data_IF_338850608378
#
_entry.id   IF_338850608378
#
_cell.length_a   1.000
_cell.length_b   1.000
_cell.length_c   1.000
_cell.angle_alpha   90.00
_cell.angle_beta   90.00
_cell.angle_gamma   90.00
#
_symmetry.space_group_name_H-M   'P 1'
#
loop_
_entity.id
_entity.type
_entity.pdbx_description
1 polymer ?
#
# COMPACT_ATOMS: atom_id res chain seq x y z
N UNK A 1 26.70 -10.71 5.90
CA UNK A 1 26.81 -9.10 6.81
C UNK A 1 25.11 -8.76 6.28
N UNK A 2 24.31 -7.92 7.51
CA UNK A 2 23.20 -7.54 7.20
C UNK A 2 23.46 -6.18 6.68
N UNK A 3 22.45 -5.84 5.96
CA UNK A 3 22.80 -4.27 5.63
C UNK A 3 21.71 -3.73 6.53
N UNK A 4 21.70 -2.61 6.42
CA UNK A 4 20.47 -1.75 6.95
C UNK A 4 19.29 -1.48 6.01
N UNK A 5 18.85 -1.65 4.59
CA UNK A 5 18.25 -2.19 3.71
C UNK A 5 17.81 -3.55 4.09
N UNK A 6 18.31 -4.42 4.36
CA UNK A 6 18.26 -5.72 4.81
C UNK A 6 17.06 -5.91 5.90
N UNK A 7 17.97 -4.98 6.62
CA UNK A 7 17.15 -5.08 8.18
C UNK A 7 15.85 -4.54 7.84
N UNK A 8 15.52 -2.99 7.39
CA UNK A 8 14.12 -2.11 7.19
C UNK A 8 13.39 -3.36 6.85
N UNK A 9 13.68 -3.91 5.16
CA UNK A 9 12.83 -4.52 4.85
C UNK A 9 12.46 -5.94 4.97
N UNK A 10 13.09 -6.37 6.17
CA UNK A 10 12.30 -7.26 6.93
C UNK A 10 11.63 -6.70 7.82
N UNK A 11 11.67 -5.83 8.29
CA UNK A 11 11.32 -4.96 9.65
C UNK A 11 9.57 -5.10 8.53
N UNK A 12 9.88 -4.10 7.52
CA UNK A 12 8.40 -3.35 6.94
C UNK A 12 8.03 -4.70 6.64
N UNK A 13 8.40 -6.36 5.60
CA UNK A 13 7.09 -7.07 5.69
C UNK A 13 6.89 -7.44 6.81
N UNK A 14 7.56 -7.98 7.86
CA UNK A 14 6.86 -8.41 9.30
C UNK A 14 5.56 -7.33 9.86
N UNK A 15 6.00 -6.32 9.86
CA UNK A 15 4.64 -4.97 9.70
C UNK A 15 3.78 -5.26 8.81
N UNK A 16 3.76 -5.32 7.47
CA UNK A 16 2.43 -5.73 6.62
C UNK A 16 1.66 -7.07 7.07
N UNK A 17 2.68 -8.14 7.41
CA UNK A 17 1.99 -9.32 7.68
C UNK A 17 1.45 -9.08 8.86
N UNK A 18 1.85 -8.44 10.14
CA UNK A 18 0.58 -8.38 11.16
C UNK A 18 -0.36 -7.88 10.69
N UNK A 19 -0.51 -6.75 9.79
CA UNK A 19 -2.05 -5.81 9.43
C UNK A 19 -2.53 -6.79 8.72
N UNK A 20 -1.71 -7.59 8.00
CA UNK A 20 -3.45 -8.42 7.05
C UNK A 20 -3.44 -9.33 8.45
N UNK A 21 -2.93 -9.71 8.93
CA UNK A 21 -3.21 -10.88 10.30
C UNK A 21 -4.26 -10.16 10.97
N UNK A 22 -4.46 -8.71 11.03
CA UNK A 22 -5.38 -8.29 11.93
C UNK A 22 -6.63 -8.09 11.12
N UNK A 23 -6.57 -7.80 9.82
CA UNK A 23 -7.53 -8.24 8.76
C UNK A 23 -8.62 -9.56 9.16
N UNK A 24 -7.61 -10.39 9.07
CA UNK A 24 -7.92 -11.74 9.24
C UNK A 24 -8.54 -11.96 10.84
N UNK A 25 -8.08 -11.87 11.70
CA UNK A 25 -8.57 -12.04 13.13
C UNK A 25 -8.01 -10.57 13.83
N UNK A 26 -9.44 -9.18 13.43
CA UNK A 26 -9.19 -8.12 14.53
C UNK A 26 -9.05 -8.08 16.04
N UNK A 27 -8.06 -7.92 16.44
CA UNK A 27 -7.97 -7.67 17.80
C UNK A 27 -7.41 -6.51 18.19
N UNK A 28 -7.30 -6.12 18.96
CA UNK A 28 -6.53 -4.49 19.73
C UNK A 28 -6.94 -3.82 18.37
N UNK A 29 -5.74 -2.56 18.81
CA UNK A 29 -5.36 -1.46 17.64
C UNK A 29 -5.01 -2.00 16.52
N UNK A 30 -5.60 -1.43 15.43
CA UNK A 30 -5.08 -2.14 14.24
C UNK A 30 -2.98 -1.43 14.40
N UNK A 31 -2.27 -2.22 13.36
CA UNK A 31 -1.01 -1.70 13.32
C UNK A 31 -0.38 -0.43 12.73
N UNK A 32 -1.28 -0.56 11.19
CA UNK A 32 -1.32 0.30 10.75
C UNK A 32 -2.32 0.85 10.42
N UNK A 33 -2.43 2.57 10.29
CA UNK A 33 -3.47 3.60 9.85
C UNK A 33 -3.70 3.58 8.92
N UNK A 34 -4.45 3.68 7.81
CA UNK A 34 -4.49 4.24 6.74
C UNK A 34 -4.18 5.77 6.43
N UNK A 35 -3.60 6.31 7.21
CA UNK A 35 -2.94 8.04 7.03
C UNK A 35 -1.17 7.35 7.62
N UNK A 36 -0.86 5.97 7.36
CA UNK A 36 0.34 5.67 7.69
C UNK A 36 0.61 5.35 6.42
N UNK A 37 -0.20 4.18 5.84
CA UNK A 37 -0.52 3.99 4.38
C UNK A 37 -0.20 5.07 3.14
N UNK A 38 -0.90 6.45 3.41
CA UNK A 38 -0.54 7.04 2.80
C UNK A 38 0.35 8.09 2.82
N UNK A 39 1.11 8.30 3.80
CA UNK A 39 2.57 8.27 4.05
C UNK A 39 3.54 8.27 3.34
N UNK A 40 3.39 6.67 3.88
CA UNK A 40 4.37 5.94 2.99
C UNK A 40 4.70 5.98 1.33
N UNK A 41 3.52 5.59 1.02
CA UNK A 41 3.06 5.89 -0.76
C UNK A 41 3.88 7.44 -1.22
N UNK A 42 3.22 8.20 -0.28
CA UNK A 42 3.70 9.95 -0.75
C UNK A 42 5.00 9.72 -0.82
N UNK A 43 6.25 9.12 0.84
CA UNK A 43 7.49 9.10 0.69
C UNK A 43 8.16 8.92 0.05
N UNK A 44 8.03 7.20 -0.70
CA UNK A 44 8.14 6.64 -1.90
C UNK A 44 8.06 7.25 -3.17
N UNK A 45 7.24 7.95 -3.26
CA UNK A 45 6.87 8.48 -4.84
C UNK A 45 7.43 10.14 -4.80
N UNK A 46 8.39 10.52 -3.63
CA UNK A 46 8.97 11.29 -3.91
C UNK A 46 10.42 11.39 -3.57
N UNK A 47 10.70 10.56 -3.88
CA UNK A 47 12.13 9.61 -3.51
C UNK A 47 12.58 10.46 -4.72
N UNK A 48 13.67 10.80 -4.51
CA UNK A 48 14.88 11.72 -5.65
C UNK A 48 16.04 10.60 -5.57
N UNK A 49 16.47 10.27 -7.30
CA UNK A 49 17.83 9.60 -7.10
C UNK A 49 18.89 10.42 -6.36
N UNK A 50 19.51 9.87 -5.89
CA UNK A 50 20.88 10.51 -4.69
C UNK A 50 21.92 10.56 -6.00
N UNK A 51 23.00 11.90 -6.36
CA UNK A 51 24.06 11.65 -6.78
C UNK A 51 25.11 10.87 -6.37
N UNK A 52 25.60 10.19 -6.35
CA UNK A 52 27.23 9.17 -6.32
C UNK A 52 28.20 10.40 -5.63
N UNK A 53 28.31 10.28 -4.69
CA UNK A 53 29.41 11.24 -3.97
C UNK A 53 30.66 11.18 -3.90
N UNK A 54 31.30 11.52 -5.10
CA UNK A 54 32.38 11.85 -5.29
C UNK A 54 33.80 12.29 -4.35
N UNK A 55 34.62 10.89 -4.44
CA UNK A 55 35.79 11.29 -4.55
C UNK A 55 36.85 11.23 -5.28
N UNK A 56 37.09 12.50 -5.32
CA UNK A 56 37.84 13.14 -6.65
C UNK A 56 38.82 12.00 -7.45
N UNK A 57 38.39 11.67 -8.56
CA UNK A 57 39.54 10.34 -9.47
C UNK A 57 39.21 9.05 -9.53
N UNK A 58 38.06 8.89 -8.66
CA UNK A 58 37.69 7.46 -8.43
C UNK A 58 36.02 7.05 -9.26
N UNK A 59 35.89 8.08 -9.04
CA UNK A 59 34.30 7.65 -10.22
C UNK A 59 34.55 8.68 -11.78
N UNK A 60 34.34 8.05 -12.86
CA UNK A 60 33.82 8.83 -14.20
C UNK A 60 32.66 9.48 -13.94
N UNK A 61 32.45 10.39 -15.05
CA UNK A 61 31.02 11.02 -15.32
C UNK A 61 30.40 10.02 -15.59
N UNK A 62 30.62 8.97 -16.96
CA UNK A 62 29.67 7.91 -17.25
C UNK A 62 29.19 6.56 -16.19
N UNK A 63 30.24 6.87 -14.89
CA UNK A 63 29.66 5.54 -14.14
C UNK A 63 28.42 6.08 -13.29
N UNK A 64 28.65 7.67 -12.94
CA UNK A 64 28.03 8.40 -12.09
C UNK A 64 26.65 8.90 -13.06
N UNK A 65 26.29 8.39 -14.19
CA UNK A 65 25.20 8.73 -15.00
C UNK A 65 24.82 7.39 -15.23
N UNK A 66 25.59 6.33 -14.99
CA UNK A 66 24.83 5.44 -15.41
C UNK A 66 24.24 4.67 -14.00
N UNK A 67 25.03 5.26 -12.36
CA UNK A 67 24.07 5.04 -11.18
C UNK A 67 22.85 5.51 -10.74
N UNK A 68 22.64 7.29 -11.67
CA UNK A 68 21.72 7.89 -11.80
C UNK A 68 20.73 7.21 -11.89
N UNK A 69 21.07 6.40 -13.59
CA UNK A 69 19.83 6.02 -14.45
C UNK A 69 19.50 4.55 -14.02
N UNK A 70 20.26 3.68 -13.36
CA UNK A 70 20.21 2.49 -12.58
C UNK A 70 19.06 3.21 -11.32
N UNK A 71 19.20 4.05 -10.79
CA UNK A 71 18.12 4.51 -9.25
C UNK A 71 17.00 4.78 -9.94
N UNK A 72 16.82 5.46 -11.24
CA UNK A 72 15.42 5.65 -11.69
C UNK A 72 14.89 4.85 -12.23
N UNK A 73 15.42 3.75 -13.23
CA UNK A 73 15.03 2.50 -13.50
C UNK A 73 14.47 1.75 -12.22
N UNK A 74 15.18 1.95 -11.05
CA UNK A 74 14.32 1.26 -9.76
C UNK A 74 13.33 2.17 -9.52
N UNK A 75 13.02 3.22 -9.28
CA UNK A 75 12.14 3.75 -8.60
C UNK A 75 10.68 3.62 -9.77
N UNK A 76 10.70 3.51 -11.21
CA UNK A 76 9.89 3.88 -12.12
C UNK A 76 9.43 2.27 -11.81
N UNK A 77 10.30 1.21 -11.36
CA UNK A 77 9.71 0.03 -11.31
C UNK A 77 8.90 -0.34 -9.64
N UNK A 78 9.29 0.15 -9.00
CA UNK A 78 8.49 0.69 -7.63
C UNK A 78 6.95 1.49 -7.77
N UNK A 79 6.54 2.13 -8.77
CA UNK A 79 6.25 2.66 -8.69
C UNK A 79 4.97 2.04 -9.77
N UNK A 80 5.13 1.52 -10.70
CA UNK A 80 4.26 0.34 -11.51
C UNK A 80 3.58 -0.45 -10.80
N UNK A 81 5.03 -1.24 -9.97
CA UNK A 81 4.64 -2.63 -8.86
C UNK A 81 3.19 -2.06 -7.69
N UNK A 82 3.26 -0.78 -7.68
CA UNK A 82 2.50 -0.15 -6.44
C UNK A 82 1.16 0.15 -7.39
N UNK A 83 1.23 0.58 -8.48
CA UNK A 83 0.21 0.83 -9.33
C UNK A 83 -0.67 -0.37 -10.01
N UNK A 84 -0.24 -1.35 -9.87
CA UNK A 84 -0.43 -2.89 -10.24
C UNK A 84 -1.10 -3.44 -9.01
N UNK A 85 -0.77 -3.12 -8.22
CA UNK A 85 -1.26 -3.72 -6.77
C UNK A 85 -2.24 -3.06 -6.21
N UNK A 86 -2.39 -1.67 -6.81
CA UNK A 86 -3.82 -1.12 -6.49
C UNK A 86 -4.54 -0.66 -7.76
N UNK A 87 -4.40 -1.48 -8.83
CA UNK A 87 -5.11 -1.75 -9.95
C UNK A 87 -6.73 -2.47 -9.34
N UNK A 88 -8.03 -2.29 -9.73
CA UNK A 88 -9.04 -2.94 -8.94
C UNK A 88 -8.87 -4.09 -10.07
N UNK A 89 -8.73 -4.97 -8.57
CA UNK A 89 -8.90 -6.45 -8.97
C UNK A 89 -10.49 -6.49 -9.41
N UNK A 90 -10.83 -8.10 -9.84
CA UNK A 90 -11.90 -8.71 -9.68
C UNK A 90 -12.74 -8.24 -8.90
N UNK A 91 -13.46 -7.51 -8.99
CA UNK A 91 -14.55 -6.49 -7.93
C UNK A 91 -14.99 -8.42 -6.84
N UNK A 92 -14.57 -8.14 -5.67
CA UNK A 92 -15.04 -9.26 -4.69
C UNK A 92 -16.70 -8.55 -4.43
N UNK A 93 -17.41 -9.14 -4.40
CA UNK A 93 -18.79 -8.51 -4.16
C UNK A 93 -18.99 -8.07 -2.89
N UNK A 94 -19.52 -6.89 -2.78
CA UNK A 94 -19.24 -6.05 -1.55
C UNK A 94 -20.77 -7.11 -0.78
N UNK A 95 -20.44 -7.53 0.50
CA UNK A 95 -21.10 -8.06 1.45
C UNK A 95 -22.08 -7.00 1.47
N UNK A 96 -23.16 -6.00 0.47
CA UNK A 96 -23.85 -5.39 1.31
C UNK A 96 -24.66 -5.89 2.60
N UNK A 97 -24.42 -5.77 4.10
CA UNK A 97 -25.42 -5.74 5.01
C UNK A 97 -26.72 -5.21 4.04
N UNK A 98 -27.27 -6.26 3.67
CA UNK A 98 -28.71 -5.66 3.58
C UNK A 98 -29.35 -5.20 5.12
N UNK A 99 -29.93 -4.28 5.28
CA UNK A 99 -30.17 -4.06 6.52
C UNK A 99 -31.78 -4.63 6.43
N UNK A 100 -32.00 -5.59 7.14
CA UNK A 100 -33.07 -6.04 7.41
C UNK A 100 -34.37 -5.02 7.33
N UNK A 101 -34.99 -5.59 6.16
CA UNK A 101 -35.86 -4.37 6.08
C UNK A 101 -37.23 -4.41 6.84
N UNK A 102 -37.65 -3.31 7.45
CA UNK A 102 -38.59 -2.83 8.59
C UNK A 102 -39.57 -4.26 7.90
N UNK A 103 -40.52 -4.44 9.36
CA UNK A 103 -41.39 -5.66 9.13
C UNK A 103 -42.26 -4.93 9.12
N UNK A 104 -43.33 -4.79 7.65
CA UNK A 104 -44.44 -4.81 7.18
C UNK A 104 -45.61 -4.74 8.00
N UNK A 105 -46.01 -4.08 8.33
CA UNK A 105 -47.38 -4.37 8.87
C UNK A 105 -48.54 -4.71 8.14
N UNK A 106 -48.83 -5.73 8.33
CA UNK A 106 -50.15 -6.31 7.58
C UNK A 106 -51.63 -5.25 8.34
N UNK A 107 -52.07 -4.70 8.48
CA UNK A 107 -53.88 -4.52 8.75
C UNK A 107 -54.19 -3.31 8.11
N UNK A 108 -55.29 -3.40 7.66
CA UNK A 108 -56.46 -4.55 7.18
C UNK A 108 -57.24 -4.25 5.88
N UNK A 109 -58.19 -5.04 5.56
CA UNK A 109 -58.92 -5.56 4.31
C UNK A 109 -60.18 -4.68 4.52
N UNK A 110 -61.25 -4.74 3.39
CA UNK A 110 -61.89 -3.80 3.10
C UNK A 110 -63.15 -3.93 3.38
N UNK A 111 -64.22 -2.92 3.57
CA UNK A 111 -65.74 -2.93 3.80
C UNK A 111 -66.07 -1.60 3.45
N UNK A 112 -67.22 -1.03 2.91
CA UNK A 112 -68.16 -1.39 2.11
C UNK A 112 -69.16 -0.79 2.75
N UNK A 113 -69.73 -0.26 1.41
CA UNK A 113 -71.02 0.38 0.85
C UNK A 113 -70.75 2.27 0.68
#
# INVERSE_FOLDING_TARGET
METVATTYRSYVLGLLDQDMAFDDHAAGDPPLLLADYRRALVAVLALDPSPLLLVEGTVTPVEAAAFIAGQRAGLDAAVIAIGDGMAPGPARPRATTALPAPPGGHGGGPAGA
#
